data_IF_563953044138
#
_entry.id   IF_563953044138
#
_cell.length_a   1.000
_cell.length_b   1.000
_cell.length_c   1.000
_cell.angle_alpha   90.00
_cell.angle_beta   90.00
_cell.angle_gamma   90.00
#
_symmetry.space_group_name_H-M   'P 1'
#
loop_
_entity.id
_entity.type
_entity.pdbx_description
1 polymer ?
#
# COMPACT_ATOMS: atom_id res chain seq x y z
N UNK A 1 23.22 8.26 7.53
CA UNK A 1 22.73 8.06 8.90
C UNK A 1 22.97 6.50 9.39
N UNK A 2 24.02 6.08 10.32
CA UNK A 2 24.17 5.13 11.15
C UNK A 2 23.03 4.50 11.70
N UNK A 3 23.45 2.93 11.70
CA UNK A 3 22.18 1.89 11.88
C UNK A 3 23.22 0.65 11.76
N UNK A 4 23.04 -0.31 12.94
CA UNK A 4 23.36 -1.32 13.02
C UNK A 4 22.24 -2.40 12.34
N UNK A 5 22.82 -3.71 11.41
CA UNK A 5 22.34 -4.41 11.00
C UNK A 5 22.57 -5.65 11.25
N UNK A 6 21.91 -6.71 11.76
CA UNK A 6 22.19 -8.02 11.73
C UNK A 6 21.32 -9.30 11.33
N UNK A 7 21.97 -9.90 10.71
CA UNK A 7 21.05 -11.31 10.20
C UNK A 7 21.03 -12.51 11.54
N UNK A 8 20.13 -12.48 11.78
CA UNK A 8 19.80 -14.34 12.76
C UNK A 8 20.11 -15.09 12.15
N UNK A 9 20.71 -16.00 12.60
CA UNK A 9 21.05 -17.66 12.00
C UNK A 9 19.74 -18.12 11.24
N UNK A 10 18.93 -18.11 11.51
CA UNK A 10 17.46 -18.39 10.78
C UNK A 10 16.60 -17.54 9.44
N UNK A 11 17.51 -16.37 9.70
CA UNK A 11 17.72 -15.51 8.46
C UNK A 11 16.60 -14.36 9.07
N UNK A 12 16.22 -14.11 9.94
CA UNK A 12 15.30 -12.69 10.38
C UNK A 12 16.33 -11.91 10.25
N UNK A 13 15.98 -10.78 9.40
CA UNK A 13 16.76 -9.39 9.56
C UNK A 13 16.27 -8.69 10.71
N UNK A 14 17.70 -7.46 11.94
CA UNK A 14 17.34 -6.68 12.55
C UNK A 14 17.99 -5.43 12.25
N UNK A 15 17.33 -4.76 12.48
CA UNK A 15 18.04 -3.27 12.38
C UNK A 15 17.44 -2.23 13.15
N UNK A 16 18.65 -1.68 14.12
CA UNK A 16 19.08 -1.04 14.56
C UNK A 16 19.53 1.00 14.92
N UNK A 17 18.68 1.86 15.13
CA UNK A 17 19.28 3.01 15.21
C UNK A 17 18.35 3.76 16.34
N UNK A 18 20.15 3.76 17.17
CA UNK A 18 19.76 4.69 17.97
C UNK A 18 19.56 6.49 17.84
N UNK A 19 18.76 6.82 18.24
CA UNK A 19 18.41 8.29 18.23
C UNK A 19 18.53 8.84 19.86
N UNK A 20 19.82 9.41 20.23
CA UNK A 20 19.98 10.01 21.66
C UNK A 20 18.30 10.83 21.63
N UNK A 21 18.26 12.14 21.32
CA UNK A 21 17.26 12.90 21.38
C UNK A 21 15.79 12.81 21.25
N UNK A 22 15.62 11.73 20.67
CA UNK A 22 14.07 11.21 20.74
C UNK A 22 13.94 10.66 22.44
N UNK A 23 12.35 11.05 22.39
CA UNK A 23 11.24 10.83 23.51
C UNK A 23 10.87 9.28 23.48
N UNK A 24 10.37 8.74 22.21
CA UNK A 24 10.04 7.87 22.07
C UNK A 24 10.73 6.84 21.42
N UNK A 25 10.27 5.50 21.35
CA UNK A 25 10.94 4.65 20.38
C UNK A 25 10.33 3.84 19.96
N UNK A 26 10.62 3.28 18.31
CA UNK A 26 9.39 2.50 17.38
C UNK A 26 9.80 1.67 17.12
N UNK A 27 8.97 0.40 17.12
CA UNK A 27 9.22 -1.11 16.95
C UNK A 27 8.49 -1.48 15.58
N UNK A 28 9.01 -2.42 14.48
CA UNK A 28 8.50 -1.85 13.06
C UNK A 28 8.69 -3.45 12.78
N UNK A 29 7.73 -4.76 12.68
CA UNK A 29 8.34 -6.16 12.46
C UNK A 29 7.21 -6.01 10.59
N UNK A 30 7.97 -6.50 10.10
CA UNK A 30 7.83 -6.10 8.40
C UNK A 30 7.73 -7.70 8.39
N UNK A 31 6.52 -8.56 7.76
CA UNK A 31 6.91 -9.79 7.41
C UNK A 31 6.70 -9.73 5.59
N UNK A 32 7.02 -10.02 4.85
CA UNK A 32 7.19 -10.16 3.22
C UNK A 32 6.47 -10.92 2.74
N UNK A 33 5.10 -10.95 3.19
CA UNK A 33 3.83 -11.42 2.90
C UNK A 33 2.83 -10.96 2.84
N UNK A 34 1.82 -10.90 2.15
CA UNK A 34 0.64 -10.06 1.89
C UNK A 34 -0.75 -10.70 0.91
N UNK A 35 -1.25 -10.21 0.71
CA UNK A 35 -2.58 -10.27 -0.31
C UNK A 35 -2.11 -11.41 -1.50
N UNK A 36 -0.71 -10.50 -2.47
CA UNK A 36 -0.18 -11.64 -2.93
C UNK A 36 0.39 -13.14 -3.09
N UNK A 37 0.39 -13.48 -1.84
CA UNK A 37 1.02 -14.42 -1.19
C UNK A 37 -0.43 -15.51 -1.84
N UNK A 38 -1.78 -14.91 -1.59
CA UNK A 38 -3.05 -15.78 -1.65
C UNK A 38 -3.15 -16.01 -2.85
N UNK A 39 -4.43 -17.28 -2.98
CA UNK A 39 -4.59 -17.59 -3.87
C UNK A 39 -6.23 -17.38 -3.83
N UNK A 40 -7.22 -18.20 -4.80
CA UNK A 40 -8.46 -17.49 -5.26
C UNK A 40 -9.50 -18.19 -3.79
N UNK A 41 -9.14 -19.22 -3.41
CA UNK A 41 -9.76 -19.93 -2.59
C UNK A 41 -9.05 -19.36 -0.70
N UNK A 42 -7.97 -18.57 -1.12
CA UNK A 42 -8.04 -18.54 0.37
C UNK A 42 -7.73 -16.76 0.64
N UNK A 43 -8.62 -16.17 -0.68
CA UNK A 43 -7.62 -14.63 -0.82
C UNK A 43 -8.73 -13.53 0.33
N UNK A 44 -7.58 -13.62 0.88
CA UNK A 44 -7.93 -12.40 2.13
C UNK A 44 -7.63 -12.90 3.55
N UNK A 45 -6.94 -13.95 3.23
CA UNK A 45 -6.10 -14.62 4.63
C UNK A 45 -4.95 -13.83 5.27
N UNK A 46 -4.19 -12.86 4.39
CA UNK A 46 -3.36 -11.83 4.86
C UNK A 46 -3.38 -10.66 5.89
N UNK A 47 -4.75 -10.46 5.74
CA UNK A 47 -5.74 -8.96 6.43
C UNK A 47 -6.20 -10.04 7.55
N UNK A 48 -7.27 -11.17 7.52
CA UNK A 48 -7.48 -11.58 8.81
C UNK A 48 -6.92 -11.64 9.19
N UNK A 49 -5.35 -12.16 8.95
CA UNK A 49 -4.44 -12.65 10.24
C UNK A 49 -4.26 -11.54 10.63
N UNK A 50 -3.69 -10.45 10.45
CA UNK A 50 -3.77 -9.13 11.00
C UNK A 50 -4.71 -8.50 11.63
N UNK A 51 -6.01 -8.71 11.64
CA UNK A 51 -6.88 -8.82 12.82
C UNK A 51 -7.13 -9.77 13.87
N UNK A 52 -6.72 -11.02 13.44
CA UNK A 52 -6.17 -12.12 14.32
C UNK A 52 -5.43 -12.02 15.53
N UNK A 53 -4.26 -11.40 15.30
CA UNK A 53 -3.33 -10.94 16.18
C UNK A 53 -3.77 -10.17 17.31
N UNK A 54 -4.30 -9.54 17.12
CA UNK A 54 -5.26 -8.45 18.19
C UNK A 54 -6.29 -9.32 19.04
N UNK A 55 -6.65 -10.65 18.86
CA UNK A 55 -7.52 -11.12 19.66
C UNK A 55 -6.94 -12.07 20.81
N UNK A 56 -5.21 -12.10 21.10
CA UNK A 56 -4.82 -12.41 21.68
C UNK A 56 -3.91 -13.21 21.57
N UNK A 57 -2.74 -13.67 22.34
CA UNK A 57 -1.54 -14.21 22.17
C UNK A 57 -1.25 -15.51 23.54
N UNK A 58 0.17 -15.99 22.98
CA UNK A 58 0.29 -17.08 24.31
C UNK A 58 0.54 -16.60 25.03
N UNK A 59 0.79 -15.57 25.82
CA UNK A 59 1.31 -14.74 26.35
C UNK A 59 0.15 -13.88 27.18
N UNK A 60 -0.99 -13.01 26.13
CA UNK A 60 -1.60 -12.37 26.62
C UNK A 60 -2.77 -12.79 25.77
N UNK A 61 -3.66 -13.75 26.62
CA UNK A 61 -5.19 -14.09 26.32
C UNK A 61 -6.14 -13.45 25.63
N UNK A 62 -5.96 -12.14 25.73
CA UNK A 62 -7.24 -11.23 25.32
C UNK A 62 -6.56 -9.87 24.54
N UNK A 63 -7.47 -9.41 23.93
CA UNK A 63 -7.57 -8.35 22.99
C UNK A 63 -7.19 -6.68 24.26
N UNK A 64 -7.55 -7.00 25.29
CA UNK A 64 -7.85 -6.26 26.35
C UNK A 64 -6.69 -5.91 27.47
N UNK A 65 -5.75 -7.46 27.29
CA UNK A 65 -4.48 -7.44 27.90
C UNK A 65 -3.74 -6.83 26.94
N UNK A 66 -3.50 -7.39 25.56
CA UNK A 66 -2.66 -6.07 24.88
C UNK A 66 -2.73 -4.91 24.60
N UNK A 67 -4.12 -4.31 24.40
CA UNK A 67 -4.24 -2.53 24.24
C UNK A 67 -4.02 -2.35 25.77
N UNK A 68 -4.27 -3.13 26.95
CA UNK A 68 -3.85 -2.09 28.31
C UNK A 68 -2.36 -2.24 28.40
N UNK A 69 -1.75 -3.19 28.07
CA UNK A 69 -0.12 -3.48 28.33
C UNK A 69 0.46 -1.84 27.52
N UNK A 70 -0.04 -1.60 25.96
CA UNK A 70 0.20 -0.44 25.94
C UNK A 70 -0.07 0.79 25.41
N UNK A 71 -0.68 1.04 25.87
CA UNK A 71 -1.95 2.08 26.05
C UNK A 71 -1.64 2.58 27.64
N UNK A 72 -1.50 1.83 28.58
CA UNK A 72 -0.86 2.16 29.61
C UNK A 72 0.27 2.68 30.35
N UNK A 73 1.45 2.67 29.04
CA UNK A 73 2.18 3.01 28.84
C UNK A 73 2.56 4.24 28.34
N UNK A 74 0.74 4.80 27.75
CA UNK A 74 1.37 6.00 26.25
C UNK A 74 1.39 5.51 25.12
N UNK A 75 1.56 4.16 25.19
CA UNK A 75 2.16 3.73 23.69
C UNK A 75 0.56 3.45 22.32
N UNK A 76 0.78 3.05 21.66
CA UNK A 76 -0.03 2.58 20.77
C UNK A 76 0.37 1.63 19.49
N UNK A 77 0.21 0.40 19.50
CA UNK A 77 -0.01 -0.96 18.98
C UNK A 77 -0.95 -0.46 17.58
N UNK A 78 -0.29 -0.95 16.47
CA UNK A 78 -0.96 -0.97 15.13
C UNK A 78 -0.27 -1.94 13.68
N UNK A 79 -1.38 -2.55 12.99
CA UNK A 79 -1.21 -3.34 12.08
C UNK A 79 -1.64 -3.14 10.58
N UNK A 80 -0.54 -3.40 9.52
CA UNK A 80 -1.38 -2.90 8.07
C UNK A 80 -1.31 -4.02 7.17
N UNK A 81 -1.80 -4.71 6.03
CA UNK A 81 -1.49 -5.53 5.38
C UNK A 81 -1.73 -4.86 3.84
N UNK A 82 -0.78 -5.17 2.86
CA UNK A 82 -0.72 -4.80 1.93
C UNK A 82 -0.81 -5.83 1.00
N UNK A 83 -0.37 -5.56 -0.31
CA UNK A 83 0.13 -6.29 -1.45
C UNK A 83 0.89 -7.71 -1.25
N UNK A 84 2.36 -6.91 -0.72
CA UNK A 84 3.49 -7.84 -0.37
C UNK A 84 4.23 -7.76 0.81
N UNK A 85 3.42 -7.07 1.52
CA UNK A 85 3.79 -7.45 2.87
C UNK A 85 2.70 -7.12 4.36
N UNK A 86 2.81 -7.75 5.01
CA UNK A 86 1.91 -7.42 6.71
C UNK A 86 3.15 -6.45 7.75
N UNK A 87 2.25 -5.46 8.12
CA UNK A 87 3.40 -4.92 9.07
C UNK A 87 2.79 -4.61 10.52
N UNK A 88 3.55 -4.81 11.28
CA UNK A 88 3.66 -4.94 12.91
C UNK A 88 4.26 -3.98 13.15
N UNK A 89 3.39 -2.87 13.81
CA UNK A 89 4.21 -1.87 14.13
C UNK A 89 3.90 -1.08 16.04
N UNK A 90 4.89 -0.87 16.61
CA UNK A 90 4.40 -0.31 18.18
C UNK A 90 5.11 1.05 18.04
N UNK A 91 4.83 2.23 18.79
CA UNK A 91 5.12 3.43 18.99
C UNK A 91 4.82 3.57 20.70
N UNK A 92 6.02 3.75 21.70
CA UNK A 92 5.98 4.05 23.14
C UNK A 92 7.17 5.19 23.26
N UNK A 93 6.63 5.44 24.54
CA UNK A 93 7.98 6.55 25.19
C UNK A 93 9.29 5.24 25.13
N UNK A 94 10.24 5.98 25.29
CA UNK A 94 11.81 5.21 24.87
C UNK A 94 12.16 3.59 26.14
N UNK A 95 11.85 4.76 27.43
CA UNK A 95 11.82 3.81 28.17
C UNK A 95 10.98 2.25 28.36
N UNK A 96 9.89 1.88 27.68
CA UNK A 96 9.14 1.15 27.36
C UNK A 96 9.43 0.41 25.97
N UNK A 97 10.48 0.48 25.37
CA UNK A 97 10.42 0.03 23.87
C UNK A 97 11.21 -1.87 23.93
N UNK A 98 11.39 -2.31 25.01
CA UNK A 98 11.48 -3.59 25.77
C UNK A 98 10.15 -4.37 25.61
N UNK A 99 8.94 -3.85 26.64
CA UNK A 99 7.79 -4.48 26.46
C UNK A 99 6.87 -3.98 25.01
N UNK A 100 7.31 -3.12 24.07
CA UNK A 100 6.64 -2.69 22.97
C UNK A 100 7.30 -4.34 21.79
N UNK A 101 8.24 -4.28 22.15
CA UNK A 101 8.82 -5.50 21.32
C UNK A 101 8.68 -6.65 21.33
N UNK A 102 8.17 -7.06 23.18
CA UNK A 102 7.65 -8.32 23.31
C UNK A 102 6.50 -8.37 23.24
N UNK A 103 5.33 -7.37 23.23
CA UNK A 103 4.07 -7.64 22.71
C UNK A 103 3.92 -7.77 20.93
N UNK A 104 4.95 -7.03 20.41
CA UNK A 104 4.66 -7.12 18.56
C UNK A 104 5.24 -8.47 18.65
N UNK A 105 6.59 -9.34 19.26
CA UNK A 105 7.03 -9.97 18.83
C UNK A 105 5.73 -11.55 19.32
N UNK A 106 5.44 -11.51 20.29
CA UNK A 106 4.14 -12.01 20.45
C UNK A 106 2.92 -12.53 19.71
N UNK A 107 2.85 -11.15 19.16
CA UNK A 107 1.53 -11.10 18.19
C UNK A 107 2.11 -11.89 16.75
N UNK A 108 3.00 -11.48 16.69
CA UNK A 108 3.59 -12.04 14.81
C UNK A 108 3.71 -13.60 15.45
N UNK A 109 4.24 -14.33 16.55
CA UNK A 109 4.45 -15.27 16.65
C UNK A 109 3.74 -16.71 17.17
N UNK A 110 2.70 -16.18 18.17
CA UNK A 110 1.96 -16.71 18.56
C UNK A 110 0.66 -16.57 18.99
N UNK A 111 -0.38 -15.85 18.04
CA UNK A 111 -1.51 -15.74 18.20
C UNK A 111 -2.28 -16.58 18.11
N UNK A 112 -3.15 -16.74 19.04
CA UNK A 112 -4.23 -17.71 19.82
C UNK A 112 -5.11 -18.36 18.87
N UNK A 113 -5.51 -17.63 17.79
CA UNK A 113 -6.42 -17.74 16.04
C UNK A 113 -7.63 -19.07 16.96
N UNK A 114 -8.43 -18.68 18.44
CA UNK A 114 -9.37 -19.21 18.52
C UNK A 114 -10.42 -19.54 17.69
N UNK A 115 -10.83 -20.47 17.47
CA UNK A 115 -12.44 -21.01 16.88
C UNK A 115 -13.05 -20.00 16.71
N UNK A 116 -13.59 -19.62 18.13
CA UNK A 116 -14.74 -18.48 18.46
C UNK A 116 -14.98 -16.91 18.14
N UNK A 117 -13.03 -16.79 18.51
CA UNK A 117 -12.36 -15.19 17.32
C UNK A 117 -12.54 -15.63 16.24
N UNK A 118 -12.31 -15.85 15.37
CA UNK A 118 -12.10 -16.39 13.97
C UNK A 118 -13.75 -16.90 13.71
N UNK A 119 -14.73 -17.34 14.35
CA UNK A 119 -15.90 -16.43 13.29
C UNK A 119 -16.65 -15.43 14.28
N UNK A 120 -16.32 -14.91 15.20
CA UNK A 120 -16.60 -13.38 15.54
C UNK A 120 -16.02 -12.47 14.49
N UNK A 121 -14.61 -11.88 14.01
CA UNK A 121 -14.25 -11.60 13.44
C UNK A 121 -14.49 -11.35 11.73
N UNK A 122 -14.67 -13.14 11.57
CA UNK A 122 -15.36 -13.16 9.94
C UNK A 122 -16.60 -12.25 10.06
N UNK A 123 -17.35 -12.03 10.76
CA UNK A 123 -18.60 -10.90 10.64
C UNK A 123 -17.83 -9.79 10.44
N UNK A 124 -17.00 -9.01 11.12
CA UNK A 124 -16.64 -7.96 11.08
C UNK A 124 -15.87 -7.65 10.26
N UNK A 125 -14.77 -8.36 9.67
CA UNK A 125 -14.39 -8.17 8.54
C UNK A 125 -15.19 -8.37 7.01
N UNK A 126 -16.28 -9.16 7.29
CA UNK A 126 -17.53 -9.15 5.98
C UNK A 126 -18.57 -7.78 5.99
N UNK A 127 -18.32 -6.74 7.29
CA UNK A 127 -18.83 -5.90 6.79
C UNK A 127 -18.19 -4.62 6.27
N UNK A 128 -16.88 -4.85 6.57
CA UNK A 128 -15.63 -3.95 6.23
C UNK A 128 -15.56 -4.10 4.61
N UNK A 129 -15.56 -5.22 4.11
CA UNK A 129 -15.82 -5.48 2.81
C UNK A 129 -17.00 -4.69 2.09
N UNK A 130 -17.73 -5.22 2.74
CA UNK A 130 -19.57 -4.07 2.51
C UNK A 130 -19.02 -2.89 2.57
N UNK A 131 -18.79 -2.10 3.40
CA UNK A 131 -18.06 -0.71 3.76
C UNK A 131 -17.52 -0.03 2.51
N UNK A 132 -16.30 -1.30 2.12
CA UNK A 132 -15.59 -0.64 0.96
C UNK A 132 -16.07 -0.60 -0.07
N UNK A 133 -17.20 -1.59 -0.44
CA UNK A 133 -17.61 -1.80 -1.93
C UNK A 133 -18.73 -0.55 -1.87
N UNK A 134 -19.47 -0.35 -0.75
CA UNK A 134 -20.28 0.98 -0.37
C UNK A 134 -19.79 2.19 -1.22
N UNK A 135 -18.44 2.72 -0.55
CA UNK A 135 -17.98 3.42 -1.23
C UNK A 135 -17.19 3.20 -2.18
N UNK A 136 -17.96 4.78 -3.43
CA UNK A 136 -17.60 5.12 -4.83
C UNK A 136 -15.76 5.17 -4.83
N UNK A 137 -15.64 6.26 -4.04
CA UNK A 137 -14.10 6.15 -3.60
C UNK A 137 -13.23 5.15 -4.00
N UNK A 138 -13.56 4.48 -2.58
CA UNK A 138 -12.91 2.82 -3.11
C UNK A 138 -13.22 2.43 -3.54
N UNK A 139 -14.18 1.88 -4.02
CA UNK A 139 -14.65 1.01 -5.35
C UNK A 139 -13.74 1.42 -6.70
N UNK A 140 -13.57 2.42 -7.13
CA UNK A 140 -12.96 2.66 -7.79
C UNK A 140 -11.63 2.37 -8.10
N UNK A 141 -10.75 2.52 -7.17
CA UNK A 141 -9.42 1.80 -7.21
C UNK A 141 -9.19 0.61 -6.88
N UNK A 142 -10.63 -0.12 -6.37
CA UNK A 142 -10.36 -1.88 -7.09
C UNK A 142 -10.76 -2.12 -8.15
N UNK A 143 -11.47 -1.42 -9.12
CA UNK A 143 -11.46 -1.54 -10.76
C UNK A 143 -10.66 -1.61 -11.12
N UNK A 144 -9.83 -0.39 -10.41
CA UNK A 144 -8.36 -0.09 -11.67
C UNK A 144 -7.22 -0.82 -11.15
N UNK A 145 -7.17 -1.84 -10.20
CA UNK A 145 -6.26 -2.63 -10.13
C UNK A 145 -6.61 -4.22 -10.56
N UNK A 146 -8.04 -4.39 -10.92
CA UNK A 146 -8.26 -4.98 -11.61
C UNK A 146 -7.96 -5.26 -13.06
N UNK A 147 -8.18 -4.07 -13.57
CA UNK A 147 -7.72 -3.93 -15.19
C UNK A 147 -6.16 -4.07 -15.38
N UNK A 148 -5.74 -3.19 -14.23
CA UNK A 148 -4.15 -3.50 -13.89
C UNK A 148 -3.74 -4.89 -14.09
N UNK A 149 -3.89 -5.14 -13.48
CA UNK A 149 -3.65 -6.89 -13.00
C UNK A 149 -4.67 -8.10 -12.85
N UNK A 150 -4.88 -8.11 -14.09
CA UNK A 150 -6.51 -9.22 -14.32
C UNK A 150 -6.26 -10.60 -14.15
N UNK A 151 -6.71 -11.21 -13.04
CA UNK A 151 -6.45 -12.43 -12.57
C UNK A 151 -4.96 -12.96 -11.99
N UNK A 152 -4.34 -11.50 -11.48
CA UNK A 152 -3.37 -11.82 -10.60
C UNK A 152 -4.11 -11.05 -9.33
N UNK A 153 -3.36 -11.63 -7.60
CA UNK A 153 -3.70 -11.33 -7.01
C UNK A 153 -3.12 -9.04 -6.24
N UNK A 154 -2.08 -8.75 -7.00
CA UNK A 154 -2.35 -7.88 -7.38
C UNK A 154 -3.24 -6.91 -7.71
N UNK A 155 -4.23 -7.35 -8.32
CA UNK A 155 -5.37 -6.71 -8.85
C UNK A 155 -6.82 -6.93 -7.96
N UNK A 156 -6.68 -7.89 -6.68
CA UNK A 156 -7.65 -8.46 -5.61
C UNK A 156 -7.57 -7.65 -4.66
N UNK A 157 -9.15 -7.19 -4.25
CA UNK A 157 -9.03 -6.73 -2.84
C UNK A 157 -8.06 -7.21 -1.44
N UNK A 158 -7.51 -6.20 -0.80
CA UNK A 158 -6.48 -7.04 0.05
C UNK A 158 -7.55 -7.66 1.53
N UNK A 159 -8.68 -7.22 1.72
CA UNK A 159 -9.76 -7.62 2.51
C UNK A 159 -10.43 -9.03 1.75
N UNK A 160 -9.69 -9.25 0.80
CA UNK A 160 -10.70 -10.56 -0.47
C UNK A 160 -11.70 -10.48 -0.67
N UNK A 161 -12.22 -11.75 -0.78
CA UNK A 161 -13.93 -11.69 -0.84
C UNK A 161 -14.59 -12.02 0.08
N UNK A 162 -15.97 -11.94 0.61
CA UNK A 162 -16.89 -11.96 1.47
C UNK A 162 -17.32 -13.77 1.22
N UNK A 163 -17.90 -13.91 0.35
CA UNK A 163 -17.67 -15.77 -0.04
C UNK A 163 -16.74 -16.62 0.19
N UNK A 164 -15.24 -15.93 0.18
CA UNK A 164 -13.65 -16.98 0.40
C UNK A 164 -13.94 -16.77 1.86
N UNK A 165 -14.26 -15.21 2.85
CA UNK A 165 -13.91 -15.25 4.06
C UNK A 165 -14.94 -15.81 5.07
N UNK A 166 -16.01 -15.68 4.67
CA UNK A 166 -16.80 -16.32 5.40
C UNK A 166 -16.96 -17.88 5.49
N UNK A 167 -15.27 -18.79 4.44
CA UNK A 167 -15.09 -19.61 4.67
C UNK A 167 -13.79 -20.25 4.94
N UNK A 168 -13.07 -18.88 5.88
CA UNK A 168 -11.75 -19.19 6.34
C UNK A 168 -11.90 -19.64 7.56
N UNK A 169 -11.01 -20.33 8.51
CA UNK A 169 -10.31 -21.42 9.48
C UNK A 169 -9.72 -20.99 10.15
N UNK A 170 -9.90 -21.04 11.74
CA UNK A 170 -8.53 -21.18 12.60
C UNK A 170 -7.60 -22.14 11.61
N UNK A 171 -7.64 -23.39 11.64
CA UNK A 171 -6.94 -24.24 11.11
C UNK A 171 -6.21 -23.62 9.79
N UNK A 172 -6.73 -23.30 8.74
CA UNK A 172 -6.02 -22.43 7.32
C UNK A 172 -5.60 -21.33 7.84
N UNK A 173 -6.15 -20.60 8.83
CA UNK A 173 -5.04 -19.35 9.08
C UNK A 173 -3.75 -19.48 9.99
N UNK A 174 -3.74 -20.58 10.58
CA UNK A 174 -2.96 -21.38 11.04
C UNK A 174 -1.67 -21.63 9.70
N UNK A 175 -2.40 -22.50 9.28
CA UNK A 175 -1.36 -23.37 8.20
C UNK A 175 -0.74 -22.36 6.96
N UNK A 176 -1.66 -21.13 7.11
CA UNK A 176 -1.31 -20.30 5.96
C UNK A 176 0.31 -19.43 6.71
N UNK A 177 0.13 -19.46 7.92
CA UNK A 177 0.90 -18.16 8.78
C UNK A 177 2.42 -19.33 9.03
N UNK A 178 1.66 -20.74 9.36
CA UNK A 178 3.27 -21.46 9.49
C UNK A 178 3.81 -21.72 7.95
N UNK A 179 3.33 -21.29 6.94
CA UNK A 179 4.10 -22.00 5.39
C UNK A 179 4.56 -20.21 5.28
N UNK A 180 3.68 -19.35 5.28
CA UNK A 180 4.24 -17.96 5.00
C UNK A 180 5.00 -17.39 5.45
N UNK A 181 5.09 -17.36 7.03
CA UNK A 181 5.48 -16.45 7.80
C UNK A 181 7.07 -17.05 7.65
N UNK A 182 8.02 -17.32 6.73
CA UNK A 182 9.43 -17.94 7.18
C UNK A 182 10.14 -16.74 7.40
N UNK A 183 11.30 -17.01 8.49
CA UNK A 183 11.88 -16.28 9.09
C UNK A 183 12.87 -15.27 8.23
N UNK A 184 13.34 -15.67 6.99
CA UNK A 184 14.03 -14.79 6.26
C UNK A 184 12.87 -13.52 5.21
N UNK A 185 11.97 -14.06 5.40
CA UNK A 185 10.90 -13.04 5.28
C UNK A 185 10.62 -11.55 6.28
N UNK A 186 11.05 -11.86 7.33
CA UNK A 186 10.70 -11.16 8.57
C UNK A 186 11.83 -10.36 8.54
N UNK A 187 11.35 -8.69 8.73
CA UNK A 187 12.44 -7.78 9.40
C UNK A 187 12.01 -7.27 9.72
N UNK A 188 12.64 -7.09 11.48
CA UNK A 188 12.84 -6.30 12.62
C UNK A 188 13.36 -4.82 13.08
N UNK A 189 13.05 -3.84 12.76
CA UNK A 189 13.27 -2.45 12.98
C UNK A 189 13.36 -1.62 14.22
N UNK A 190 14.09 -1.20 14.78
CA UNK A 190 13.52 -0.32 15.80
C UNK A 190 14.93 1.06 15.55
N UNK A 191 14.44 1.85 15.90
CA UNK A 191 14.73 3.63 16.15
C UNK A 191 13.95 3.87 17.10
N UNK A 192 14.75 4.88 17.88
CA UNK A 192 14.39 5.76 19.13
C UNK A 192 15.26 5.72 19.95
N UNK A 193 15.51 6.05 21.48
CA UNK A 193 16.65 6.45 22.54
C UNK A 193 16.57 4.98 23.03
N UNK A 194 17.58 4.46 22.57
CA UNK A 194 17.49 3.07 22.88
C UNK A 194 19.14 2.44 22.86
N UNK A 195 19.36 1.37 23.52
CA UNK A 195 20.76 0.96 23.57
C UNK A 195 20.63 -0.60 22.44
N UNK A 196 21.39 -0.09 21.12
CA UNK A 196 21.49 -0.87 19.99
C UNK A 196 22.01 -2.60 20.11
N UNK A 197 22.47 -2.84 21.45
CA UNK A 197 22.92 -3.75 21.92
C UNK A 197 22.19 -4.77 22.73
N UNK A 198 21.24 -4.12 23.59
CA UNK A 198 20.20 -4.47 24.03
C UNK A 198 19.23 -4.68 23.08
N UNK A 199 18.71 -3.90 22.55
CA UNK A 199 17.67 -4.69 21.34
C UNK A 199 18.16 -5.39 20.59
N UNK A 200 19.15 -5.33 19.58
CA UNK A 200 19.42 -6.54 19.10
C UNK A 200 19.75 -7.97 20.36
N UNK A 201 19.75 -7.97 21.27
CA UNK A 201 19.77 -8.69 22.12
C UNK A 201 18.40 -9.35 22.11
N UNK A 202 17.80 -8.42 22.72
CA UNK A 202 16.07 -8.26 22.86
C UNK A 202 15.68 -9.17 21.55
N UNK A 203 15.73 -9.14 20.32
CA UNK A 203 15.05 -9.47 19.15
C UNK A 203 15.40 -10.81 18.96
N UNK A 204 16.63 -10.91 19.17
CA UNK A 204 17.50 -12.53 19.02
C UNK A 204 16.44 -13.43 20.27
N UNK A 205 16.60 -13.00 21.39
CA UNK A 205 15.74 -13.55 22.26
C UNK A 205 14.28 -14.17 22.17
N UNK A 206 13.61 -13.15 21.02
CA UNK A 206 12.41 -13.49 20.66
C UNK A 206 11.87 -14.10 19.32
N UNK A 207 13.32 -13.86 18.43
CA UNK A 207 12.81 -14.25 17.13
C UNK A 207 14.20 -15.31 16.37
N UNK A 208 15.08 -15.74 17.54
CA UNK A 208 16.34 -16.74 17.41
C UNK A 208 15.62 -18.06 17.33
N UNK A 209 15.21 -18.41 17.80
CA UNK A 209 14.66 -19.68 17.65
C UNK A 209 13.24 -20.31 16.48
N UNK A 210 13.25 -19.32 15.98
CA UNK A 210 12.02 -19.99 14.86
C UNK A 210 12.84 -20.72 14.24
N UNK A 211 12.31 -21.68 13.34
CA UNK A 211 13.11 -22.86 12.38
C UNK A 211 13.21 -21.78 11.36
N UNK A 212 14.41 -22.04 10.86
CA UNK A 212 14.74 -21.90 9.17
C UNK A 212 13.86 -22.81 8.53
N UNK A 213 13.55 -22.12 7.55
CA UNK A 213 13.16 -22.48 6.49
C UNK A 213 13.02 -21.50 4.87
N UNK A 214 13.41 -22.29 3.83
CA UNK A 214 13.12 -21.71 2.83
C UNK A 214 11.07 -20.70 2.21
N UNK A 215 11.55 -19.40 2.03
CA UNK A 215 10.08 -19.31 1.18
C UNK A 215 9.87 -19.83 0.16
N UNK A 216 8.09 -19.72 0.52
CA UNK A 216 7.37 -20.03 -0.42
C UNK A 216 8.00 -19.04 -1.76
N UNK A 217 7.97 -19.69 -3.34
CA UNK A 217 8.20 -19.12 -4.39
C UNK A 217 7.20 -17.83 -4.64
N UNK A 218 7.63 -16.89 -5.25
CA UNK A 218 6.65 -15.52 -5.99
C UNK A 218 6.15 -16.33 -6.90
N UNK A 219 4.48 -15.78 -7.06
CA UNK A 219 4.36 -15.45 -8.37
C UNK A 219 4.88 -15.06 -9.25
N UNK A 220 4.31 -15.50 -10.42
CA UNK A 220 4.89 -14.59 -11.57
C UNK A 220 4.39 -13.83 -11.88
N UNK A 221 5.53 -12.81 -12.70
CA UNK A 221 5.12 -11.31 -12.98
C UNK A 221 3.55 -11.08 -13.44
N UNK A 222 2.89 -10.37 -13.39
CA UNK A 222 1.48 -9.54 -13.97
C UNK A 222 1.09 -9.85 -15.55
N UNK A 223 0.18 -10.19 -16.05
CA UNK A 223 0.42 -10.46 -17.50
C UNK A 223 -0.42 -8.68 -17.72
N UNK A 224 -0.51 -7.93 -19.19
CA UNK A 224 -1.61 -6.64 -19.17
C UNK A 224 -2.45 -7.40 -19.94
N UNK A 225 -3.68 -6.42 -19.10
CA UNK A 225 -5.53 -7.04 -19.70
C UNK A 225 -5.46 -6.23 -21.08
N UNK A 226 -6.59 -7.15 -21.76
CA UNK A 226 -6.66 -6.48 -23.09
C UNK A 226 -8.24 -5.19 -22.69
N UNK A 227 -8.09 -5.59 -21.75
CA UNK A 227 -9.65 -4.58 -21.26
C UNK A 227 -9.17 -3.89 -20.77
N UNK A 228 -9.57 -2.56 -21.29
CA UNK A 228 -9.49 -1.05 -21.07
C UNK A 228 -10.31 -0.10 -20.05
N UNK A 229 -11.51 -0.56 -20.04
CA UNK A 229 -12.25 0.19 -19.36
C UNK A 229 -12.99 -0.47 -18.10
N UNK A 230 -13.11 -0.07 -17.50
CA UNK A 230 -14.45 -0.82 -15.86
C UNK A 230 -15.27 -0.22 -15.47
N UNK A 231 -16.63 0.09 -15.53
CA UNK A 231 -17.46 1.22 -14.82
C UNK A 231 -18.41 0.27 -14.23
N UNK A 232 -18.94 1.06 -13.33
CA UNK A 232 -20.15 0.58 -12.22
C UNK A 232 -20.66 1.98 -12.13
N UNK A 233 -22.00 1.06 -12.33
CA UNK A 233 -23.29 2.15 -12.00
C UNK A 233 -23.89 1.91 -10.37
N UNK A 234 -23.79 3.58 -9.90
CA UNK A 234 -23.82 3.63 -8.44
C UNK A 234 -24.57 5.42 -8.57
N UNK A 235 -25.77 5.07 -8.13
CA UNK A 235 -25.95 6.39 -7.01
C UNK A 235 -25.32 6.93 -6.35
N UNK A 236 -24.96 8.68 -6.17
CA UNK A 236 -24.37 9.62 -5.80
C UNK A 236 -24.21 10.98 -5.82
N UNK A 237 -23.71 11.81 -5.54
CA UNK A 237 -23.40 13.13 -5.86
C UNK A 237 -22.47 13.18 -6.83
N UNK A 238 -21.31 12.48 -6.53
CA UNK A 238 -20.22 12.34 -7.22
C UNK A 238 -20.10 11.08 -7.63
N UNK A 239 -19.08 11.71 -9.00
CA UNK A 239 -18.73 10.28 -9.94
C UNK A 239 -16.56 10.17 -9.80
N UNK A 240 -16.62 8.72 -9.45
CA UNK A 240 -15.41 8.97 -9.22
C UNK A 240 -14.57 8.11 -10.42
N UNK A 241 -13.54 8.49 -10.57
CA UNK A 241 -12.72 8.30 -11.84
C UNK A 241 -11.47 7.98 -11.35
N UNK A 242 -10.98 6.99 -12.02
CA UNK A 242 -8.93 6.58 -11.88
C UNK A 242 -8.69 5.94 -14.10
N UNK A 243 -7.74 6.87 -13.92
CA UNK A 243 -6.76 6.56 -14.99
C UNK A 243 -5.63 6.05 -14.54
N UNK A 244 -5.15 4.90 -15.13
CA UNK A 244 -3.87 4.34 -14.89
C UNK A 244 -3.14 3.51 -16.20
N UNK A 245 -2.12 3.43 -15.95
CA UNK A 245 -0.90 3.19 -16.56
C UNK A 245 -0.05 2.08 -15.70
N UNK A 246 0.00 0.83 -16.33
CA UNK A 246 1.30 0.10 -16.02
C UNK A 246 2.89 0.29 -16.00
N UNK A 247 3.45 1.00 -14.70
CA UNK A 247 4.16 1.49 -14.39
C UNK A 247 5.61 0.40 -14.34
N UNK A 248 6.75 0.62 -13.66
CA UNK A 248 7.90 0.04 -13.52
C UNK A 248 7.92 -0.93 -12.00
N UNK A 249 8.55 -2.07 -12.17
CA UNK A 249 8.92 -2.87 -11.06
C UNK A 249 10.11 -1.67 -9.84
N UNK A 250 9.86 -2.44 -8.19
CA UNK A 250 10.82 -1.17 -7.24
C UNK A 250 12.14 -0.95 -7.92
N UNK A 251 12.63 -2.42 -8.27
CA UNK A 251 14.15 -2.35 -8.69
C UNK A 251 14.26 -1.86 -10.20
N UNK A 252 13.07 -1.12 -10.81
CA UNK A 252 13.46 -0.57 -12.44
C UNK A 252 14.25 0.98 -11.97
N UNK A 253 15.35 1.23 -12.90
CA UNK A 253 16.49 2.62 -13.04
C UNK A 253 15.97 3.48 -13.31
N UNK A 254 14.64 3.64 -13.66
CA UNK A 254 13.37 4.50 -14.19
C UNK A 254 12.78 4.92 -12.93
N UNK A 255 12.85 3.94 -12.04
CA UNK A 255 11.68 4.26 -11.06
C UNK A 255 11.88 5.77 -10.19
N UNK A 256 12.99 6.06 -9.66
CA UNK A 256 13.11 7.76 -9.47
C UNK A 256 13.02 8.87 -10.44
N UNK A 257 13.12 8.62 -11.66
CA UNK A 257 12.23 9.53 -12.68
C UNK A 257 10.97 9.24 -12.88
N UNK A 258 9.98 8.27 -12.51
CA UNK A 258 8.74 7.98 -12.09
C UNK A 258 8.13 9.02 -11.28
N UNK A 259 8.81 8.32 -10.17
CA UNK A 259 8.56 9.14 -9.12
C UNK A 259 8.40 10.77 -8.70
N UNK A 260 9.42 11.13 -9.37
CA UNK A 260 9.12 12.88 -9.60
C UNK A 260 8.36 13.13 -10.98
N UNK A 261 8.37 12.61 -11.89
CA UNK A 261 7.06 12.80 -12.79
C UNK A 261 5.62 12.59 -11.84
N UNK A 262 5.61 11.81 -11.06
CA UNK A 262 4.33 11.71 -10.48
C UNK A 262 3.60 12.91 -9.56
N UNK A 263 5.17 13.63 -8.58
CA UNK A 263 5.41 14.80 -7.93
C UNK A 263 4.76 15.51 -8.95
N UNK A 264 5.44 16.14 -9.66
CA UNK A 264 5.04 16.98 -11.27
C UNK A 264 3.45 17.09 -11.22
N UNK A 265 3.20 15.65 -11.68
CA UNK A 265 1.63 15.22 -12.26
C UNK A 265 0.57 16.19 -11.05
N UNK A 266 0.83 14.95 -9.72
CA UNK A 266 0.03 15.43 -8.96
C UNK A 266 0.09 14.95 -7.35
N UNK A 267 1.44 15.00 -7.00
CA UNK A 267 1.60 15.36 -5.71
C UNK A 267 1.65 16.53 -5.01
N UNK A 268 0.39 16.95 -4.16
CA UNK A 268 0.55 17.79 -3.60
C UNK A 268 -0.15 19.43 -3.79
N UNK A 269 -0.65 20.14 -3.41
CA UNK A 269 -1.32 21.49 -3.38
C UNK A 269 -0.93 21.91 -5.28
N UNK A 270 0.89 22.12 -5.35
CA UNK A 270 1.20 23.02 -6.49
C UNK A 270 1.36 22.08 -7.97
N UNK A 271 0.62 20.58 -7.52
CA UNK A 271 0.97 20.08 -8.74
C UNK A 271 0.18 20.02 -9.85
N UNK A 272 0.28 19.78 -10.96
CA UNK A 272 -0.45 20.40 -12.66
C UNK A 272 -1.82 19.53 -12.45
N UNK A 273 -1.85 18.88 -11.90
CA UNK A 273 -3.43 18.34 -11.97
C UNK A 273 -4.04 18.99 -10.71
N UNK A 274 -3.94 18.97 -9.48
CA UNK A 274 -4.48 20.17 -8.77
C UNK A 274 -4.98 21.28 -9.48
N UNK A 275 -3.48 22.21 -10.14
CA UNK A 275 -3.70 23.39 -10.15
C UNK A 275 -4.65 23.53 -11.31
N UNK A 276 -4.87 22.56 -12.18
CA UNK A 276 -5.65 22.69 -13.52
C UNK A 276 -6.86 22.38 -13.12
N UNK A 277 -7.24 21.23 -12.67
CA UNK A 277 -8.72 20.31 -12.40
C UNK A 277 -9.33 20.91 -11.25
N UNK A 278 -9.01 21.35 -10.29
CA UNK A 278 -8.97 22.11 -8.97
C UNK A 278 -9.08 23.56 -9.03
N UNK A 279 -7.68 24.40 -9.07
CA UNK A 279 -7.59 25.66 -8.78
C UNK A 279 -8.31 26.58 -10.31
N UNK A 280 -8.04 26.41 -11.12
CA UNK A 280 -8.64 26.67 -11.99
C UNK A 280 -9.98 26.53 -12.87
N UNK A 281 -10.17 25.34 -13.31
CA UNK A 281 -11.48 24.90 -13.61
C UNK A 281 -12.71 24.43 -12.76
N UNK A 282 -12.04 24.11 -11.43
CA UNK A 282 -13.10 23.63 -10.59
C UNK A 282 -14.03 22.76 -10.86
N UNK A 283 -13.31 21.61 -11.49
CA UNK A 283 -13.75 20.17 -11.95
C UNK A 283 -13.83 19.50 -10.72
N UNK A 284 -13.00 19.47 -9.78
CA UNK A 284 -12.53 18.01 -8.54
C UNK A 284 -12.41 19.23 -7.55
N UNK A 285 -12.72 18.29 -6.31
CA UNK A 285 -12.75 18.90 -5.04
C UNK A 285 -11.22 18.00 -4.73
N UNK A 286 -11.03 16.62 -4.80
CA UNK A 286 -9.82 15.51 -4.89
C UNK A 286 -9.77 15.03 -5.94
N UNK A 287 -8.12 15.16 -6.53
CA UNK A 287 -7.38 14.77 -7.42
C UNK A 287 -6.08 14.36 -7.12
N UNK A 288 -5.31 13.67 -7.22
CA UNK A 288 -4.07 13.57 -7.17
C UNK A 288 -3.91 12.31 -8.19
N UNK A 289 -2.31 11.91 -8.11
CA UNK A 289 -2.05 10.95 -8.62
C UNK A 289 -0.94 10.31 -7.75
N UNK A 290 -0.53 8.99 -8.05
CA UNK A 290 -0.42 7.68 -6.87
C UNK A 290 0.55 6.74 -8.02
N UNK A 291 1.47 6.47 -7.14
CA UNK A 291 2.44 5.48 -8.01
C UNK A 291 2.36 4.30 -6.86
N UNK A 292 2.43 2.84 -7.51
CA UNK A 292 3.02 1.41 -6.46
C UNK A 292 3.87 0.63 -7.30
N UNK A 293 4.70 0.66 -6.59
CA UNK A 293 5.81 -0.34 -7.46
C UNK A 293 5.75 -1.43 -6.42
N UNK A 294 5.60 -2.88 -7.19
CA UNK A 294 5.91 -4.52 -6.46
C UNK A 294 7.09 -4.36 -6.97
N UNK A 295 7.30 -6.12 -6.80
CA UNK A 295 8.73 -6.30 -7.31
C UNK A 295 9.05 -6.85 -8.23
N UNK A 296 7.79 -7.17 -9.26
CA UNK A 296 8.34 -7.48 -10.45
C UNK A 296 6.92 -6.43 -11.65
N UNK A 297 6.34 -5.64 -10.82
CA UNK A 297 4.96 -4.68 -11.70
C UNK A 297 5.49 -3.07 -11.28
N UNK A 298 4.23 -2.42 -11.40
CA UNK A 298 3.83 -1.05 -11.01
C UNK A 298 3.04 -0.51 -12.28
N UNK A 299 2.55 0.55 -11.26
CA UNK A 299 1.67 1.20 -12.05
C UNK A 299 1.57 2.60 -11.69
N UNK A 300 0.94 3.87 -12.59
CA UNK A 300 0.44 5.22 -11.88
C UNK A 300 -0.68 5.38 -11.96
N UNK A 301 -1.88 6.09 -11.41
CA UNK A 301 -2.63 6.27 -11.48
C UNK A 301 -3.12 7.54 -11.08
N UNK A 302 -4.25 8.09 -11.57
CA UNK A 302 -4.79 9.47 -11.63
C UNK A 302 -6.06 9.33 -11.00
N UNK A 303 -6.23 9.77 -9.90
CA UNK A 303 -7.49 10.04 -9.27
C UNK A 303 -8.22 11.30 -9.67
N UNK A 304 -9.50 10.69 -9.52
CA UNK A 304 -10.40 12.34 -9.34
C UNK A 304 -12.16 11.93 -8.79
N UNK A 305 -12.14 13.11 -7.63
CA UNK A 305 -13.62 13.15 -7.65
C UNK A 305 -14.09 14.07 -8.22
N UNK A 306 -15.20 14.11 -8.76
CA UNK A 306 -16.15 15.25 -9.77
C UNK A 306 -17.30 14.98 -9.86
N UNK A 307 -18.00 15.99 -9.89
CA UNK A 307 -19.67 16.55 -10.33
C UNK A 307 -19.86 15.79 -11.95
N UNK A 308 -20.93 14.20 -11.57
CA UNK A 308 -21.19 13.95 -12.65
C UNK A 308 -20.88 14.25 -14.01
N UNK A 309 -21.57 15.53 -13.94
CA UNK A 309 -21.70 16.19 -15.31
C UNK A 309 -20.94 16.68 -16.07
N UNK A 310 -19.34 16.95 -15.04
CA UNK A 310 -18.35 17.44 -15.86
C UNK A 310 -16.85 16.09 -15.88
N UNK A 311 -17.43 14.87 -15.41
CA UNK A 311 -16.97 13.96 -15.41
C UNK A 311 -16.17 13.62 -16.75
N UNK A 312 -16.38 13.78 -17.66
CA UNK A 312 -15.58 13.78 -19.09
C UNK A 312 -14.97 15.04 -18.93
N UNK A 313 -14.75 16.26 -19.02
CA UNK A 313 -14.49 17.25 -19.09
C UNK A 313 -12.97 17.06 -18.10
N UNK A 314 -12.82 16.40 -16.80
CA UNK A 314 -11.95 15.94 -15.93
C UNK A 314 -11.50 15.24 -16.04
N UNK A 315 -11.99 14.19 -16.87
CA UNK A 315 -11.21 13.43 -17.85
C UNK A 315 -9.87 13.62 -18.69
N UNK A 316 -10.55 14.69 -19.49
CA UNK A 316 -10.01 15.04 -20.72
C UNK A 316 -9.06 16.45 -20.05
N UNK A 317 -9.03 17.06 -19.29
CA UNK A 317 -8.01 18.43 -18.62
C UNK A 317 -7.42 17.15 -18.10
N UNK A 318 -6.77 15.55 -17.11
CA UNK A 318 -5.87 14.74 -16.82
C UNK A 318 -4.98 14.42 -17.78
N UNK A 319 -5.86 14.05 -18.87
CA UNK A 319 -5.17 13.23 -20.13
C UNK A 319 -4.33 14.53 -20.85
N UNK A 320 -4.73 15.69 -21.14
CA UNK A 320 -4.36 17.09 -21.05
C UNK A 320 -2.74 17.44 -20.90
N UNK A 321 -3.11 16.97 -19.22
CA UNK A 321 -1.73 17.16 -18.69
C UNK A 321 -0.82 16.32 -18.62
N UNK A 322 -1.46 15.05 -18.85
CA UNK A 322 -0.29 14.23 -19.03
C UNK A 322 0.06 14.54 -20.43
N UNK A 323 -0.49 14.75 -21.57
CA UNK A 323 0.19 14.82 -23.04
C UNK A 323 0.96 16.63 -22.90
N UNK A 324 1.08 16.88 -22.14
CA UNK A 324 1.71 17.91 -22.03
C UNK A 324 3.20 17.79 -21.20
N UNK A 325 2.91 16.68 -20.22
CA UNK A 325 4.38 16.26 -19.93
C UNK A 325 5.31 15.58 -20.73
N UNK A 326 4.38 14.62 -21.74
CA UNK A 326 5.04 13.96 -23.08
C UNK A 326 5.64 14.68 -24.15
N UNK A 327 4.97 15.82 -24.26
CA UNK A 327 5.02 16.92 -25.28
C UNK A 327 6.33 17.86 -25.05
N UNK A 328 6.36 18.27 -23.44
CA UNK A 328 6.76 19.16 -23.31
C UNK A 328 7.59 19.09 -22.23
N UNK A 329 9.08 19.62 -22.02
CA UNK A 329 10.27 19.50 -20.94
C UNK A 329 9.48 20.13 -19.69
N UNK A 330 9.46 19.74 -18.57
CA UNK A 330 9.18 20.34 -17.44
C UNK A 330 10.52 21.77 -16.98
N UNK A 331 9.45 22.55 -16.62
CA UNK A 331 9.94 24.05 -16.52
C UNK A 331 10.80 24.07 -15.67
N UNK A 332 12.44 24.92 -15.81
CA UNK A 332 13.45 24.40 -14.86
C UNK A 332 12.98 24.85 -13.33
N UNK A 333 12.28 26.09 -13.08
CA UNK A 333 11.76 26.78 -11.80
C UNK A 333 10.77 25.68 -11.48
N UNK A 334 9.76 24.70 -12.30
CA UNK A 334 8.86 23.66 -11.75
C UNK A 334 10.01 22.75 -11.25
N UNK A 335 10.70 22.36 -11.52
CA UNK A 335 11.67 20.75 -11.69
C UNK A 335 12.38 21.15 -10.04
N UNK A 336 13.01 22.73 -10.28
CA UNK A 336 13.58 22.61 -8.55
C UNK A 336 12.66 22.81 -7.29
N UNK A 337 11.23 23.23 -8.37
CA UNK A 337 10.78 23.14 -6.72
C UNK A 337 10.42 21.90 -6.32
N UNK A 338 9.91 20.91 -7.13
CA UNK A 338 9.70 19.35 -6.91
C UNK A 338 10.66 18.69 -6.58
N UNK A 339 11.90 19.15 -6.91
CA UNK A 339 13.37 18.80 -6.00
C UNK A 339 13.28 18.58 -4.82
N UNK A 340 12.76 20.16 -4.66
CA UNK A 340 13.07 20.64 -2.97
C UNK A 340 11.89 19.88 -2.69
N UNK A 341 11.09 19.84 -2.49
CA UNK A 341 9.70 19.36 -1.88
C UNK A 341 10.03 18.08 -1.66
N UNK A 342 10.60 16.99 -2.90
CA UNK A 342 10.72 15.63 -2.50
C UNK A 342 12.05 15.52 -1.39
N UNK A 343 13.08 16.05 -1.41
CA UNK A 343 13.98 16.43 -0.90
C UNK A 343 13.60 16.22 0.84
N UNK A 344 13.12 17.62 1.09
CA UNK A 344 11.94 18.06 2.51
C UNK A 344 11.31 16.77 2.94
N UNK A 345 10.63 16.19 1.72
CA UNK A 345 9.82 14.80 2.63
C UNK A 345 10.19 14.03 2.71
N UNK A 346 11.16 13.58 2.30
CA UNK A 346 12.60 12.57 2.66
C UNK A 346 12.70 12.65 4.07
N UNK A 347 13.53 14.18 4.10
CA UNK A 347 14.13 14.59 5.38
C UNK A 347 13.32 14.67 6.60
N UNK A 348 11.89 15.15 6.53
CA UNK A 348 10.75 15.42 7.18
C UNK A 348 10.19 13.70 7.72
N UNK A 349 10.34 12.71 7.10
CA UNK A 349 10.13 11.28 7.25
C UNK A 349 11.10 10.89 8.41
N UNK A 350 12.41 11.15 8.46
CA UNK A 350 13.21 10.66 9.26
C UNK A 350 13.08 11.58 10.62
N UNK A 351 12.85 12.76 10.56
CA UNK A 351 12.40 13.34 12.18
C UNK A 351 12.02 12.52 13.07
N UNK A 352 11.36 11.58 12.90
CA UNK A 352 10.64 10.81 13.89
C UNK A 352 10.77 8.97 13.89
N UNK A 353 11.03 8.71 15.34
CA UNK A 353 11.45 7.41 15.42
C UNK A 353 11.13 5.99 14.49
N UNK A 354 8.90 6.27 14.54
CA UNK A 354 8.27 5.63 13.46
C UNK A 354 8.77 6.21 11.98
N UNK A 355 9.02 6.89 11.39
CA UNK A 355 9.26 6.99 10.30
C UNK A 355 10.97 6.23 9.91
N UNK A 356 12.00 6.40 10.90
CA UNK A 356 13.10 5.99 10.78
C UNK A 356 13.23 4.16 10.72
N UNK A 357 12.19 3.78 11.85
CA UNK A 357 12.13 2.46 11.72
C UNK A 357 11.13 1.75 10.28
N UNK A 358 10.24 2.55 10.14
CA UNK A 358 9.37 2.14 9.01
C UNK A 358 10.35 2.66 7.70
N UNK A 359 11.34 2.84 7.70
CA UNK A 359 12.24 3.81 6.14
C UNK A 359 13.55 2.36 6.28
N UNK A 360 13.92 2.04 7.35
CA UNK A 360 15.25 1.03 7.36
C UNK A 360 14.38 -0.60 7.42
N UNK A 361 12.94 -1.24 7.87
CA UNK A 361 12.46 -2.54 7.58
C UNK A 361 11.85 -2.01 6.20
N UNK A 362 11.48 -0.75 5.48
CA UNK A 362 10.79 -0.80 4.32
C UNK A 362 11.67 -1.02 3.16
N UNK A 363 12.65 -0.62 3.19
CA UNK A 363 14.52 -0.55 2.12
C UNK A 363 14.67 -2.24 2.44
N UNK A 364 15.16 -2.73 3.62
CA UNK A 364 15.28 -4.08 3.30
C UNK A 364 14.65 -4.89 3.40
N UNK A 365 13.79 -4.68 3.21
CA UNK A 365 12.52 -6.27 2.92
C UNK A 365 12.53 -6.07 1.22
N UNK A 366 12.15 -4.23 0.76
CA UNK A 366 11.48 -4.80 -0.22
C UNK A 366 13.22 -3.41 -1.41
N UNK A 367 13.98 -3.38 -1.04
CA UNK A 367 15.22 -2.94 -2.09
C UNK A 367 16.49 -4.35 -1.66
N UNK A 368 17.67 -4.20 -2.33
CA UNK A 368 18.66 -4.79 -2.38
C UNK A 368 19.57 -4.53 -1.30
N UNK A 369 19.62 -3.05 -1.16
CA UNK A 369 20.27 -2.06 -0.29
C UNK A 369 19.43 -1.24 0.20
N UNK A 370 19.92 -0.20 1.95
CA UNK A 370 19.57 0.39 2.14
C UNK A 370 19.99 1.74 1.65
N UNK A 371 19.44 2.88 1.03
CA UNK A 371 19.96 3.97 0.64
C UNK A 371 20.03 5.04 1.37
N UNK A 372 21.22 5.70 1.82
CA UNK A 372 21.59 7.09 2.49
C UNK A 372 20.06 8.25 2.20
N UNK A 373 20.39 9.06 2.75
CA UNK A 373 19.24 10.37 2.65
C UNK A 373 20.23 11.05 1.32
N UNK A 374 21.69 11.36 1.61
CA UNK A 374 22.38 11.66 0.74
C UNK A 374 22.24 11.03 -0.45
N UNK A 375 22.56 10.01 -0.25
CA UNK A 375 22.27 9.03 -1.84
C UNK A 375 21.07 8.85 -2.64
N UNK A 376 20.18 9.52 -1.87
CA UNK A 376 18.65 9.74 -2.41
C UNK A 376 18.40 11.26 -2.59
N UNK A 377 19.01 12.18 -1.67
CA UNK A 377 18.87 13.40 -2.93
C UNK A 377 19.85 13.61 -4.08
N UNK A 378 20.95 13.14 -3.77
CA UNK A 378 21.81 13.08 -5.02
C UNK A 378 21.05 12.37 -6.24
N UNK A 379 20.42 11.23 -6.15
CA UNK A 379 19.62 10.99 -7.62
C UNK A 379 18.52 11.71 -7.76
N UNK A 380 17.76 12.49 -6.87
CA UNK A 380 16.94 13.32 -6.90
C UNK A 380 17.26 14.35 -7.83
N UNK A 381 18.63 15.17 -7.37
CA UNK A 381 19.32 16.30 -7.72
C UNK A 381 19.78 15.94 -9.00
N UNK A 382 19.78 14.58 -9.26
CA UNK A 382 20.79 14.36 -11.14
C UNK A 382 19.74 14.18 -12.05
N UNK A 383 18.36 13.54 -11.64
CA UNK A 383 17.02 13.43 -12.31
C UNK A 383 16.76 14.86 -13.05
N UNK A 384 16.70 14.94 -14.47
CA UNK A 384 16.55 16.10 -15.41
C UNK A 384 15.39 16.06 -15.94
N UNK A 385 14.99 17.42 -16.68
CA UNK A 385 13.96 17.54 -17.29
C UNK A 385 13.15 16.68 -18.40
N UNK A 386 14.78 16.33 -18.98
CA UNK A 386 14.41 15.14 -20.26
C UNK A 386 14.23 13.78 -19.64
N UNK A 387 14.73 13.62 -18.85
CA UNK A 387 13.99 12.17 -17.62
C UNK A 387 12.65 11.99 -17.41
N UNK A 388 12.45 12.81 -16.80
CA UNK A 388 10.49 12.74 -16.56
C UNK A 388 10.04 12.92 -18.01
N UNK A 389 10.52 13.95 -19.24
CA UNK A 389 9.64 13.40 -20.09
C UNK A 389 10.13 12.39 -20.92
N UNK A 390 10.84 12.10 -21.06
CA UNK A 390 11.31 10.43 -21.38
C UNK A 390 10.31 9.15 -21.06
N UNK A 391 10.52 9.45 -19.19
CA UNK A 391 9.42 8.07 -18.55
C UNK A 391 7.86 8.77 -19.05
N UNK A 392 7.78 9.80 -19.47
CA UNK A 392 6.23 10.28 -19.79
C UNK A 392 5.87 9.42 -20.33
N UNK A 393 7.03 10.12 -22.14
CA UNK A 393 6.56 9.40 -23.18
C UNK A 393 6.72 7.85 -23.63
N UNK A 394 7.51 7.14 -22.10
CA UNK A 394 7.46 5.84 -22.71
C UNK A 394 6.34 5.14 -21.81
N UNK A 395 5.95 5.53 -20.58
CA UNK A 395 4.81 5.03 -19.66
C UNK A 395 3.42 5.46 -19.90
N UNK A 396 3.28 6.68 -20.17
CA UNK A 396 2.17 7.34 -19.74
C UNK A 396 1.02 7.24 -21.44
N UNK A 397 1.56 7.06 -22.88
CA UNK A 397 1.26 7.21 -23.33
C UNK A 397 -0.21 6.42 -23.62
N UNK A 398 -1.49 7.25 -24.61
CA UNK A 398 -2.70 7.47 -24.02
C UNK A 398 -3.26 6.03 -24.60
N UNK A 399 -3.17 5.45 -25.20
CA UNK A 399 -3.44 3.99 -26.11
C UNK A 399 -3.17 2.84 -24.67
N UNK A 400 -2.20 2.81 -24.39
CA UNK A 400 -1.84 2.13 -23.00
C UNK A 400 -2.42 2.23 -21.78
N UNK A 401 -3.45 3.18 -21.81
CA UNK A 401 -4.22 4.08 -20.58
C UNK A 401 -5.41 2.93 -20.45
N UNK A 402 -5.92 2.55 -19.03
CA UNK A 402 -7.08 2.22 -18.31
C UNK A 402 -7.90 3.40 -17.47
N UNK A 403 -9.13 3.14 -18.01
CA UNK A 403 -10.42 3.92 -17.31
C UNK A 403 -10.71 2.84 -16.36
N UNK A 404 -10.93 3.32 -15.34
CA UNK A 404 -11.98 2.99 -14.04
C UNK A 404 -12.98 4.38 -13.66
N UNK A 405 -14.23 3.21 -13.52
CA UNK A 405 -15.41 4.73 -13.22
C UNK A 405 -16.44 4.18 -12.37
N UNK A 406 -16.69 4.77 -11.71
CA UNK A 406 -18.38 4.61 -10.29
C UNK A 406 -18.69 5.99 -10.44
N UNK A 407 -20.26 5.54 -10.69
CA UNK A 407 -20.89 6.99 -10.55
C UNK A 407 -22.45 6.56 -10.84
N UNK A 408 -23.16 8.01 -11.51
CA UNK A 408 -24.32 7.65 -11.73
C UNK A 408 -24.34 7.31 -13.30
N UNK A 409 -25.62 6.22 -13.71
CA UNK A 409 -25.48 5.45 -14.99
C UNK A 409 -24.81 6.20 -15.96
N UNK A 410 -25.94 7.99 -15.86
CA UNK A 410 -25.78 8.44 -17.19
C UNK A 410 -24.55 9.36 -17.31
N UNK A 411 -23.42 9.48 -16.51
CA UNK A 411 -22.00 9.90 -16.31
C UNK A 411 -21.57 8.34 -16.65
N UNK A 412 -21.40 7.28 -16.71
CA UNK A 412 -21.22 6.24 -16.89
C UNK A 412 -21.53 6.00 -18.42
N UNK A 413 -22.23 6.07 -18.90
CA UNK A 413 -22.72 6.25 -20.01
C UNK A 413 -21.74 7.27 -21.34
N UNK A 414 -22.05 8.56 -20.63
CA UNK A 414 -20.85 9.22 -21.26
C UNK A 414 -19.62 9.29 -21.41
N UNK A 415 -19.09 8.63 -20.39
CA UNK A 415 -17.61 8.21 -20.37
C UNK A 415 -17.25 7.12 -21.25
N UNK A 416 -18.15 6.19 -21.52
CA UNK A 416 -18.01 5.08 -22.27
C UNK A 416 -18.39 4.84 -23.86
N UNK A 417 -18.94 6.25 -23.69
CA UNK A 417 -19.68 6.59 -25.30
C UNK A 417 -18.44 6.50 -26.33
N UNK A 418 -18.51 6.11 -27.85
CA UNK A 418 -17.32 5.63 -28.45
C UNK A 418 -16.85 7.42 -28.55
N UNK A 419 -15.74 7.44 -28.30
CA UNK A 419 -14.60 8.51 -28.52
C UNK A 419 -13.50 7.91 -29.73
N UNK A 420 -13.21 6.23 -29.02
CA UNK A 420 -12.05 5.67 -29.61
C UNK A 420 -12.79 4.58 -30.36
N UNK A 421 -12.18 3.57 -31.43
CA UNK A 421 -13.24 2.00 -32.09
C UNK A 421 -12.27 1.15 -31.64
N UNK A 422 -11.07 1.05 -30.50
CA UNK A 422 -9.91 0.28 -30.20
C UNK A 422 -10.27 -0.69 -28.88
N UNK A 423 -10.86 -0.57 -28.14
CA UNK A 423 -11.06 -0.88 -26.47
C UNK A 423 -12.25 -2.03 -26.61
N UNK A 424 -12.07 -3.15 -26.12
CA UNK A 424 -12.62 -4.07 -25.42
C UNK A 424 -13.31 -3.53 -24.31
N UNK A 425 -14.99 -3.43 -23.58
CA UNK A 425 -15.40 -2.76 -23.00
C UNK A 425 -15.91 -4.00 -22.06
N UNK A 426 -15.89 -3.40 -20.56
CA UNK A 426 -17.44 -5.05 -20.14
C UNK A 426 -18.23 -4.36 -18.96
N UNK A 427 -18.72 -3.27 -19.11
CA UNK A 427 -19.89 -3.17 -18.23
C UNK A 427 -19.85 -4.45 -17.10
N UNK A 428 -19.99 -4.14 -15.62
CA UNK A 428 -20.41 -4.90 -14.95
C UNK A 428 -22.12 -4.53 -14.27
N UNK A 429 -22.62 -5.32 -14.74
CA UNK A 429 -24.27 -5.08 -14.66
C UNK A 429 -24.64 -4.83 -13.41
N UNK A 430 -26.05 -4.05 -13.01
CA UNK A 430 -26.33 -3.79 -11.58
C UNK A 430 -26.19 -4.88 -10.16
N UNK A 431 -25.34 -4.31 -9.53
CA UNK A 431 -25.22 -5.46 -7.92
C UNK A 431 -26.66 -6.45 -7.88
N UNK A 432 -26.58 -7.43 -7.66
CA UNK A 432 -27.83 -8.24 -7.45
C UNK A 432 -28.29 -7.55 -6.36
N UNK A 433 -29.70 -7.09 -6.07
CA UNK A 433 -30.26 -6.93 -4.97
C UNK A 433 -29.65 -7.90 -3.41
N UNK A 434 -29.25 -7.71 -2.27
CA UNK A 434 -29.43 -8.47 -1.87
C UNK A 434 -30.52 -9.46 -1.35
N UNK A 435 -30.71 -10.91 -1.55
CA UNK A 435 -31.78 -11.54 -1.20
C UNK A 435 -32.31 -11.17 0.43
N UNK A 436 -33.53 -10.41 0.01
CA UNK A 436 -34.32 -10.44 1.25
C UNK A 436 -34.68 -11.61 1.66
N UNK A 437 -34.64 -11.82 3.41
CA UNK A 437 -34.73 -13.01 4.09
C UNK A 437 -36.01 -13.15 3.94
N UNK A 438 -35.97 -14.26 3.23
CA UNK A 438 -37.38 -14.96 3.27
C UNK A 438 -37.34 -14.89 5.36
N UNK A 439 -38.60 -14.71 5.45
CA UNK A 439 -39.12 -15.25 7.02
C UNK A 439 -39.24 -16.35 7.54
#
# INVERSE_FOLDING_TARGET
MRYERVTLPNGVRVLVKDMPEARSASIAVYVGVGSRAETRVNAGTSHFLEHMVFKGTANRPSASEISQQIEGVGGAVNASTDKEATVFSSFVPARHYLLALDIVADMVRAPLLREADVDSERNVIVEEIRMYRDQPQDRVHTLIDELLYPNHPLGWEVAGREAVVLGLTAPGLREFMETQYAPSRIVVAIAGRIDEAEAVAAVRARFGDLAARAPLPTRPAPRAGRVRTKTLAKRGEQAHVCIGWRGVPQHHPDKFAIDMLNAVLGEGMSSRLFLELREKRALAYDVHSYISNYADAGHLVIYAGVAPTRAREAVQAALAEVARLVSEPVAEAELMRIRDFVKGRIELRLEHSRGVSSWLAGQELFLDRIRSVEELVAIVDGISAADIQRVAAEYLRPELSYLAAVGPRATIAELTAPSDPAGQRVTEGPEEPAMEKAS
#
